data_IF_293707134339
#
_entry.id   IF_293707134339
#
_cell.length_a   1.000
_cell.length_b   1.000
_cell.length_c   1.000
_cell.angle_alpha   90.00
_cell.angle_beta   90.00
_cell.angle_gamma   90.00
#
_symmetry.space_group_name_H-M   'P 1'
#
loop_
_entity.id
_entity.type
_entity.pdbx_description
1 polymer ?
#
# COMPACT_ATOMS: atom_id res chain seq x y z
N UNK A 1 36.81 30.68 41.40
CA UNK A 1 35.45 29.58 41.37
C UNK A 1 35.63 29.04 39.87
N UNK A 2 36.30 27.97 39.83
CA UNK A 2 36.05 27.00 38.69
C UNK A 2 34.55 26.05 38.87
N UNK A 3 33.36 26.38 38.40
CA UNK A 3 32.88 25.54 37.85
C UNK A 3 32.65 24.73 36.72
N UNK A 4 32.38 23.61 36.50
CA UNK A 4 32.41 23.06 34.96
C UNK A 4 31.22 23.65 34.52
N UNK A 5 31.99 24.07 32.71
CA UNK A 5 30.70 24.69 32.09
C UNK A 5 31.26 26.55 32.02
N UNK A 6 31.54 27.18 33.35
CA UNK A 6 31.60 28.48 33.36
C UNK A 6 33.25 29.30 33.92
N UNK A 7 33.90 29.79 33.32
CA UNK A 7 35.01 30.13 33.49
C UNK A 7 35.14 31.54 33.86
N UNK A 8 35.81 32.20 34.52
CA UNK A 8 36.13 33.76 35.04
C UNK A 8 37.81 33.86 34.65
N UNK A 9 38.05 34.97 33.93
CA UNK A 9 39.24 35.39 33.68
C UNK A 9 38.99 36.73 33.57
N UNK A 10 40.77 37.78 34.08
CA UNK A 10 40.60 39.09 34.14
C UNK A 10 41.50 39.39 32.93
N UNK A 11 39.79 39.95 32.04
CA UNK A 11 40.73 40.91 30.93
C UNK A 11 40.91 42.17 31.01
N UNK A 12 42.57 42.77 30.56
CA UNK A 12 42.15 44.30 30.54
C UNK A 12 41.85 44.97 32.01
N UNK A 13 42.05 44.26 33.14
CA UNK A 13 41.21 44.54 34.14
C UNK A 13 40.02 44.75 34.62
N UNK A 14 39.00 43.78 33.76
CA UNK A 14 37.98 43.29 33.92
C UNK A 14 37.85 41.94 33.95
N UNK A 15 37.01 41.80 34.99
CA UNK A 15 36.60 39.98 35.57
C UNK A 15 35.72 40.02 34.45
N UNK A 16 35.90 38.79 33.28
CA UNK A 16 34.98 38.55 32.93
C UNK A 16 34.48 36.92 32.75
N UNK A 17 33.24 36.87 32.68
CA UNK A 17 32.52 35.47 32.94
C UNK A 17 32.48 34.66 31.03
N UNK A 18 33.13 33.33 30.68
CA UNK A 18 32.95 32.65 29.92
C UNK A 18 33.02 31.49 30.02
N UNK A 19 31.43 30.83 29.14
CA UNK A 19 31.05 29.73 29.13
C UNK A 19 32.09 28.65 28.39
N UNK A 20 32.35 27.80 28.61
CA UNK A 20 33.06 26.57 27.79
C UNK A 20 32.67 26.40 26.99
N UNK A 21 33.18 25.62 25.37
CA UNK A 21 32.87 25.70 24.55
C UNK A 21 32.13 24.27 24.58
N UNK A 22 32.06 23.30 25.61
CA UNK A 22 31.25 22.23 25.80
C UNK A 22 30.51 23.11 27.57
N UNK A 23 29.30 22.99 27.47
CA UNK A 23 28.58 22.81 28.83
C UNK A 23 27.97 21.75 29.11
N UNK A 24 28.34 20.87 30.18
CA UNK A 24 27.31 19.60 30.31
C UNK A 24 26.85 20.26 31.62
N UNK A 25 25.39 19.97 31.76
CA UNK A 25 24.14 20.27 32.08
C UNK A 25 22.89 19.32 32.53
N UNK A 26 22.45 18.59 33.83
CA UNK A 26 21.57 18.03 33.63
C UNK A 26 20.44 18.29 33.09
N UNK A 27 20.28 19.47 33.31
CA UNK A 27 18.81 19.74 32.77
C UNK A 27 19.01 21.33 32.04
N UNK A 28 18.12 21.40 30.82
CA UNK A 28 18.25 22.53 29.93
C UNK A 28 17.12 23.24 29.71
N UNK A 29 16.50 24.57 30.43
CA UNK A 29 15.35 25.11 30.20
C UNK A 29 15.62 26.51 29.65
N UNK A 30 15.22 25.76 28.18
CA UNK A 30 14.96 27.00 26.93
C UNK A 30 13.63 27.57 26.11
N UNK A 31 13.39 28.65 26.12
CA UNK A 31 12.16 28.59 25.10
C UNK A 31 12.87 28.20 23.65
N UNK A 32 13.51 28.75 23.05
CA UNK A 32 14.53 28.15 21.79
C UNK A 32 15.82 27.62 21.77
N UNK A 33 16.11 26.31 21.33
CA UNK A 33 17.31 26.02 20.56
C UNK A 33 17.54 26.17 19.41
N UNK A 34 18.61 26.89 18.79
CA UNK A 34 18.58 27.23 17.27
C UNK A 34 19.96 26.37 17.54
N UNK A 35 20.14 25.52 16.59
CA UNK A 35 21.53 24.70 16.09
C UNK A 35 21.08 23.76 14.52
N UNK A 36 22.81 23.62 14.56
CA UNK A 36 22.96 23.02 12.90
C UNK A 36 22.62 21.41 13.58
N UNK A 37 22.78 21.00 14.61
CA UNK A 37 22.70 19.89 15.01
C UNK A 37 22.23 19.35 16.08
N UNK A 38 21.39 18.84 16.47
CA UNK A 38 20.93 17.94 17.80
C UNK A 38 20.87 16.28 17.73
N UNK A 39 21.58 15.79 18.77
CA UNK A 39 22.21 14.65 19.00
C UNK A 39 20.89 14.02 20.56
N UNK A 40 20.17 13.24 20.47
CA UNK A 40 19.72 13.22 21.36
C UNK A 40 19.71 11.45 22.14
N UNK A 41 20.18 10.85 22.77
CA UNK A 41 20.30 9.99 23.48
C UNK A 41 21.55 9.31 23.46
N UNK A 42 22.61 8.47 24.16
CA UNK A 42 23.54 7.46 24.14
C UNK A 42 23.28 6.72 23.00
N UNK A 43 24.78 6.19 22.81
CA UNK A 43 24.86 5.07 21.27
C UNK A 43 24.20 3.81 21.62
N UNK A 44 22.83 3.63 20.39
CA UNK A 44 22.19 2.39 20.60
C UNK A 44 22.67 1.33 21.22
N UNK A 45 23.55 1.45 22.07
CA UNK A 45 24.20 -0.03 22.45
C UNK A 45 23.24 -0.50 23.31
N UNK A 46 22.00 -0.47 23.36
CA UNK A 46 20.90 -1.57 24.29
C UNK A 46 19.29 -1.52 23.70
N UNK A 47 19.63 -1.26 22.08
CA UNK A 47 18.55 -0.70 21.46
C UNK A 47 17.49 0.39 21.89
N UNK A 48 17.49 0.95 22.44
CA UNK A 48 16.73 2.37 23.73
C UNK A 48 17.06 3.39 23.22
N UNK A 49 16.56 4.09 22.08
CA UNK A 49 16.86 5.59 22.40
C UNK A 49 17.71 6.38 21.84
N UNK A 50 18.04 6.27 20.56
CA UNK A 50 18.47 7.63 19.39
C UNK A 50 18.03 9.21 19.33
N UNK A 51 16.77 8.75 19.53
CA UNK A 51 15.89 10.14 19.90
C UNK A 51 14.78 9.57 20.42
N UNK A 52 14.57 10.24 21.60
CA UNK A 52 13.36 10.27 22.26
C UNK A 52 13.15 11.23 22.14
N UNK A 53 11.93 11.72 21.51
CA UNK A 53 11.05 13.06 21.74
C UNK A 53 9.76 12.59 22.44
N UNK A 54 9.92 12.10 24.37
CA UNK A 54 8.80 11.50 24.93
C UNK A 54 8.29 12.87 25.46
N UNK A 55 6.83 12.31 25.27
CA UNK A 55 5.93 12.74 26.35
C UNK A 55 5.86 12.37 27.63
N UNK A 56 5.32 13.52 28.55
CA UNK A 56 5.17 13.01 30.13
C UNK A 56 4.45 11.70 30.07
N UNK A 57 4.94 10.94 31.42
CA UNK A 57 4.40 9.78 32.36
C UNK A 57 4.18 8.59 31.20
N UNK A 58 5.68 7.88 30.33
CA UNK A 58 5.46 6.77 29.54
C UNK A 58 4.33 6.87 28.84
N UNK A 59 3.73 7.14 28.08
CA UNK A 59 3.00 7.20 27.00
C UNK A 59 3.54 7.07 25.80
N UNK A 60 3.10 6.32 24.86
CA UNK A 60 3.65 6.22 23.43
C UNK A 60 3.82 7.97 22.82
N UNK A 61 5.54 7.67 22.75
CA UNK A 61 6.33 8.65 22.14
C UNK A 61 5.58 8.98 20.43
N UNK A 62 5.14 10.29 20.63
CA UNK A 62 4.47 11.01 19.75
C UNK A 62 5.32 12.31 19.51
N UNK A 63 5.70 12.43 17.89
CA UNK A 63 6.50 13.61 16.76
C UNK A 63 5.20 14.22 16.53
N UNK A 64 4.48 15.72 17.25
CA UNK A 64 3.48 16.43 16.44
C UNK A 64 4.27 17.50 15.77
N UNK A 65 3.42 17.11 14.57
CA UNK A 65 3.61 18.36 13.35
C UNK A 65 2.43 19.73 13.13
N UNK A 66 2.98 20.41 13.34
CA UNK A 66 1.95 21.64 13.11
C UNK A 66 2.31 22.40 12.03
N UNK A 67 1.50 22.16 11.10
CA UNK A 67 1.22 23.20 9.66
C UNK A 67 0.98 24.50 10.00
N UNK A 68 1.29 25.56 9.17
CA UNK A 68 1.18 26.72 9.41
C UNK A 68 -0.50 27.43 9.38
N UNK A 69 -1.29 26.60 8.77
CA UNK A 69 -3.05 26.73 9.02
C UNK A 69 -3.25 26.00 10.01
N UNK A 70 -2.82 25.58 11.40
CA UNK A 70 -3.35 24.98 12.25
C UNK A 70 -3.86 23.58 11.90
N UNK A 71 -3.23 22.67 10.59
CA UNK A 71 -3.01 21.43 10.59
C UNK A 71 -1.79 20.87 11.75
N UNK A 72 -2.57 19.60 12.21
CA UNK A 72 -1.75 19.18 13.31
C UNK A 72 -1.99 17.34 13.49
N UNK A 73 -0.84 17.20 13.23
CA UNK A 73 -0.73 15.55 13.02
C UNK A 73 0.23 15.07 14.14
N UNK A 74 0.17 14.13 14.95
CA UNK A 74 0.82 13.48 15.56
C UNK A 74 1.31 11.64 14.90
N UNK A 75 2.49 11.40 14.88
CA UNK A 75 2.73 10.36 14.39
C UNK A 75 3.24 9.13 15.54
N UNK A 76 2.85 7.96 15.55
CA UNK A 76 3.28 6.95 16.95
C UNK A 76 3.56 6.08 15.93
N UNK A 77 3.85 5.34 16.77
CA UNK A 77 4.43 3.31 16.03
C UNK A 77 3.73 2.32 17.07
N UNK A 78 2.87 1.78 16.95
CA UNK A 78 1.95 0.92 17.81
C UNK A 78 1.86 -0.57 16.60
N UNK A 79 1.37 -1.51 17.43
CA UNK A 79 0.79 -2.56 16.70
C UNK A 79 -0.22 -2.07 16.14
N UNK A 80 -0.35 -2.54 14.77
CA UNK A 80 -1.57 -2.01 13.91
C UNK A 80 -2.05 -3.54 12.64
N UNK A 81 -2.84 -3.30 12.11
CA UNK A 81 -3.38 -4.63 11.18
C UNK A 81 -2.07 -5.28 10.65
N UNK A 82 -2.57 -6.36 10.38
CA UNK A 82 -1.79 -7.30 9.96
C UNK A 82 -1.20 -6.86 8.26
N UNK A 83 -0.23 -6.91 7.94
CA UNK A 83 0.10 -6.83 6.75
C UNK A 83 -0.65 -8.24 5.59
N UNK A 84 -0.54 -8.15 4.39
CA UNK A 84 -0.81 -9.25 3.44
C UNK A 84 -0.87 -10.63 3.69
N UNK A 85 0.02 -11.07 4.47
CA UNK A 85 0.49 -12.43 4.25
C UNK A 85 -0.24 -13.02 5.74
N UNK A 86 -0.93 -11.56 6.58
CA UNK A 86 -1.58 -12.18 8.26
C UNK A 86 -0.79 -12.04 9.02
N UNK A 87 0.92 -11.67 9.09
CA UNK A 87 1.69 -11.01 9.64
C UNK A 87 1.43 -9.84 10.30
N UNK A 88 1.22 -10.51 12.04
CA UNK A 88 1.29 -8.66 12.79
C UNK A 88 2.52 -7.99 12.24
N UNK A 89 2.29 -6.43 12.41
CA UNK A 89 2.87 -5.29 12.24
C UNK A 89 3.11 -4.25 12.93
N UNK A 90 4.23 -3.79 13.75
CA UNK A 90 4.08 -2.14 14.13
C UNK A 90 4.21 -1.35 12.70
N UNK A 91 3.19 -0.63 13.09
CA UNK A 91 2.77 0.87 12.28
C UNK A 91 2.87 1.44 12.60
N UNK A 92 3.06 2.96 11.36
CA UNK A 92 3.24 4.46 11.97
C UNK A 92 1.78 4.48 11.83
N UNK A 93 1.04 5.21 12.69
CA UNK A 93 0.43 5.76 12.99
C UNK A 93 0.11 7.29 12.70
N UNK A 94 -0.60 8.61 12.18
CA UNK A 94 -1.05 9.62 12.42
C UNK A 94 -2.55 9.85 12.32
N UNK A 95 -2.41 11.26 13.78
CA UNK A 95 -3.88 11.66 14.20
C UNK A 95 -4.15 12.90 13.22
N UNK A 96 -4.85 13.11 12.58
CA UNK A 96 -5.39 14.48 11.85
C UNK A 96 -5.78 15.34 13.15
N UNK A 97 -6.20 16.74 12.71
CA UNK A 97 -6.51 17.92 13.53
C UNK A 97 -7.88 17.23 14.12
N UNK A 98 -8.78 15.97 13.62
CA UNK A 98 -10.30 15.82 13.78
C UNK A 98 -9.91 14.91 14.92
N UNK A 99 -9.24 14.53 15.05
CA UNK A 99 -8.92 13.30 15.68
C UNK A 99 -8.83 11.89 15.16
N UNK A 100 -9.10 11.87 13.70
CA UNK A 100 -8.91 10.51 13.16
C UNK A 100 -7.83 9.76 13.15
N UNK A 101 -7.86 8.71 13.56
CA UNK A 101 -6.47 7.53 13.78
C UNK A 101 -6.18 6.84 12.23
N UNK A 102 -5.39 7.22 11.81
CA UNK A 102 -4.92 6.35 9.95
C UNK A 102 -3.26 5.61 10.27
N UNK A 103 -3.48 4.57 9.40
CA UNK A 103 -2.32 3.60 9.78
C UNK A 103 -1.68 4.12 8.56
N UNK A 104 -0.40 4.01 8.48
CA UNK A 104 0.48 4.29 6.85
C UNK A 104 0.59 2.74 6.58
N UNK A 105 0.50 2.34 5.23
CA UNK A 105 0.63 1.57 4.39
C UNK A 105 2.03 1.07 3.75
N UNK A 106 2.88 -0.11 3.98
CA UNK A 106 3.82 -0.52 3.47
C UNK A 106 4.22 -1.42 2.61
N UNK A 107 5.05 -1.48 1.54
CA UNK A 107 4.93 -2.20 0.37
C UNK A 107 4.18 -3.77 0.56
N UNK A 108 4.73 -4.20 2.13
CA UNK A 108 3.63 -6.00 2.50
C UNK A 108 2.59 -5.86 2.61
N UNK A 109 1.80 -4.23 2.09
CA UNK A 109 0.28 -4.06 2.34
C UNK A 109 -0.30 -4.72 0.89
N UNK A 110 -1.40 -4.62 0.35
CA UNK A 110 -1.59 -5.07 -0.51
C UNK A 110 -3.03 -5.46 -0.76
N UNK A 111 -3.67 -5.62 -1.82
CA UNK A 111 -4.95 -6.25 -2.26
C UNK A 111 -5.27 -7.53 -2.27
N UNK A 112 -6.50 -8.27 -2.35
CA UNK A 112 -6.94 -9.24 -2.34
C UNK A 112 -8.32 -9.23 -3.23
N UNK A 113 -7.19 -10.64 -4.57
CA UNK A 113 -8.54 -10.69 -5.93
C UNK A 113 -9.28 -12.07 -5.68
N UNK A 114 -10.26 -12.46 -5.68
CA UNK A 114 -10.66 -13.56 -6.23
C UNK A 114 -11.88 -13.36 -7.56
N UNK A 115 -12.27 -14.82 -7.64
CA UNK A 115 -12.98 -14.97 -8.97
C UNK A 115 -14.29 -15.45 -8.43
N UNK A 116 -15.13 -16.00 -9.14
CA UNK A 116 -16.22 -17.45 -9.16
C UNK A 116 -15.89 -18.68 -8.14
N UNK A 117 -14.84 -19.23 -8.73
CA UNK A 117 -14.26 -20.00 -7.94
C UNK A 117 -13.80 -19.81 -6.43
N UNK A 118 -14.07 -18.62 -5.65
CA UNK A 118 -13.62 -18.56 -4.49
C UNK A 118 -14.36 -19.06 -3.34
N UNK A 119 -13.85 -19.65 -2.36
CA UNK A 119 -14.57 -20.40 -1.27
C UNK A 119 -14.04 -19.55 -0.64
N UNK A 120 -15.27 -18.90 0.37
CA UNK A 120 -15.17 -17.84 1.54
C UNK A 120 -14.64 -19.23 2.81
N UNK A 121 -15.22 -20.28 2.66
CA UNK A 121 -14.81 -21.34 3.79
C UNK A 121 -13.40 -21.64 4.09
N UNK A 122 -12.31 -21.22 3.50
CA UNK A 122 -11.21 -22.02 3.32
C UNK A 122 -10.34 -20.64 2.83
N UNK A 123 -10.57 -19.37 1.87
CA UNK A 123 -10.25 -18.16 1.94
C UNK A 123 -9.35 -18.82 0.28
N UNK A 124 -9.63 -20.32 -0.52
CA UNK A 124 -8.83 -20.91 -1.35
C UNK A 124 -8.94 -19.60 -2.92
N UNK A 125 -8.69 -20.01 -3.94
CA UNK A 125 -8.62 -19.48 -5.01
C UNK A 125 -8.52 -18.05 -4.69
N UNK A 126 -7.76 -17.15 -3.88
CA UNK A 126 -7.46 -16.00 -3.52
C UNK A 126 -5.80 -15.46 -4.36
N UNK A 127 -5.63 -14.49 -5.32
CA UNK A 127 -4.90 -14.07 -5.71
C UNK A 127 -4.32 -12.84 -4.67
N UNK A 128 -3.62 -12.98 -3.66
CA UNK A 128 -2.64 -11.68 -3.00
C UNK A 128 -1.84 -10.86 -3.94
N UNK A 129 -2.29 -9.98 -3.93
CA UNK A 129 -0.95 -9.09 -4.66
C UNK A 129 -0.18 -7.33 -3.49
N UNK A 130 0.94 -8.02 -3.17
CA UNK A 130 1.86 -6.90 -2.41
C UNK A 130 1.21 -5.05 -3.40
N UNK A 131 1.36 -3.59 -2.60
CA UNK A 131 1.64 -2.78 -3.75
C UNK A 131 2.98 -3.22 -4.53
N UNK A 132 2.59 -2.42 -5.86
CA UNK A 132 3.66 -2.29 -7.16
C UNK A 132 3.63 -3.71 -7.96
N UNK A 133 2.71 -4.76 -7.17
CA UNK A 133 2.76 -5.87 -7.83
C UNK A 133 1.74 -6.27 -8.86
N UNK A 134 2.39 -6.55 -10.12
CA UNK A 134 1.15 -6.92 -11.39
C UNK A 134 0.25 -7.51 -10.93
N UNK A 135 -0.99 -7.49 -11.01
CA UNK A 135 -2.30 -8.28 -11.53
C UNK A 135 -2.38 -8.65 -12.99
N UNK A 136 -2.41 -9.69 -13.64
CA UNK A 136 -2.51 -10.08 -14.58
C UNK A 136 -3.96 -10.97 -14.67
N UNK A 137 -4.69 -10.27 -15.33
CA UNK A 137 -6.02 -11.08 -16.47
C UNK A 137 -5.64 -10.95 -17.83
N UNK A 138 -5.94 -13.00 -17.83
CA UNK A 138 -5.48 -13.48 -19.27
C UNK A 138 -7.09 -14.21 -19.93
N UNK A 139 -7.46 -13.59 -21.02
CA UNK A 139 -8.44 -14.64 -21.63
C UNK A 139 -8.12 -15.68 -22.23
N UNK A 140 -6.41 -15.97 -22.32
CA UNK A 140 -6.00 -17.65 -23.42
C UNK A 140 -6.21 -16.81 -24.80
N UNK A 141 -7.20 -16.08 -25.54
CA UNK A 141 -7.34 -16.02 -26.57
C UNK A 141 -6.27 -15.22 -27.57
N UNK A 142 -5.84 -15.22 -29.07
CA UNK A 142 -4.88 -14.65 -29.79
C UNK A 142 -5.28 -13.52 -29.64
N UNK A 143 -4.59 -12.52 -29.48
CA UNK A 143 -5.03 -10.97 -29.45
C UNK A 143 -5.31 -10.31 -30.73
N UNK A 144 -4.92 -11.21 -32.01
CA UNK A 144 -5.14 -10.93 -33.39
C UNK A 144 -6.51 -11.30 -34.00
N UNK A 145 -7.03 -12.10 -33.31
CA UNK A 145 -8.52 -13.01 -33.31
C UNK A 145 -9.98 -12.60 -32.34
N UNK A 146 -9.21 -11.17 -31.45
CA UNK A 146 -10.26 -10.60 -30.75
C UNK A 146 -11.15 -9.88 -31.61
N UNK A 147 -12.62 -9.44 -31.05
CA UNK A 147 -13.37 -9.55 -31.36
C UNK A 147 -14.00 -8.16 -30.18
N UNK A 148 -14.27 -7.05 -30.82
CA UNK A 148 -14.99 -5.54 -29.74
C UNK A 148 -16.31 -5.96 -29.80
N UNK A 149 -16.53 -5.44 -28.42
CA UNK A 149 -18.42 -5.43 -28.11
C UNK A 149 -18.86 -6.50 -27.88
N UNK A 150 -18.30 -7.66 -27.26
CA UNK A 150 -19.11 -8.94 -27.74
C UNK A 150 -18.92 -9.19 -25.82
N UNK A 151 -17.60 -8.58 -25.08
CA UNK A 151 -17.77 -8.74 -23.51
C UNK A 151 -18.52 -6.96 -22.62
N UNK A 152 -19.01 -7.45 -21.85
CA UNK A 152 -19.16 -5.91 -21.32
C UNK A 152 -18.60 -6.41 -20.00
N UNK A 153 -18.61 -5.03 -19.03
CA UNK A 153 -18.35 -5.16 -16.96
C UNK A 153 -19.46 -4.20 -16.75
N UNK A 154 -19.91 -4.82 -15.52
CA UNK A 154 -20.66 -4.02 -14.71
C UNK A 154 -20.67 -4.17 -13.25
N UNK A 155 -20.53 -2.50 -12.91
CA UNK A 155 -20.30 -2.83 -11.43
C UNK A 155 -21.88 -2.97 -10.40
N UNK A 156 -22.18 -4.03 -9.72
CA UNK A 156 -23.27 -4.47 -8.84
C UNK A 156 -23.65 -3.61 -7.58
N UNK A 157 -24.39 -3.69 -6.74
CA UNK A 157 -24.33 -3.03 -5.90
C UNK A 157 -24.03 -3.62 -4.79
N UNK A 158 -23.17 -4.76 -4.64
CA UNK A 158 -22.53 -5.30 -3.80
C UNK A 158 -20.94 -4.99 -3.94
N UNK A 159 -20.43 -4.40 -4.91
CA UNK A 159 -19.04 -3.39 -5.39
C UNK A 159 -18.61 -4.41 -6.09
N UNK A 160 -19.20 -5.45 -7.11
CA UNK A 160 -18.01 -6.65 -7.65
C UNK A 160 -18.40 -6.08 -9.13
N UNK A 161 -17.40 -6.82 -9.60
CA UNK A 161 -17.20 -6.45 -11.05
C UNK A 161 -17.46 -7.67 -11.80
N UNK A 162 -18.54 -7.50 -12.36
CA UNK A 162 -19.23 -8.54 -13.33
C UNK A 162 -18.67 -8.38 -14.68
N UNK A 163 -17.94 -9.65 -15.42
CA UNK A 163 -17.65 -9.92 -17.06
C UNK A 163 -18.72 -10.59 -17.62
N UNK A 164 -19.60 -10.00 -18.30
CA UNK A 164 -20.47 -10.61 -18.89
C UNK A 164 -20.64 -10.96 -20.51
N UNK A 165 -21.21 -11.64 -21.17
CA UNK A 165 -20.49 -12.15 -22.38
C UNK A 165 -22.28 -10.72 -23.41
N UNK A 166 -22.09 -10.53 -24.00
CA UNK A 166 -23.27 -9.77 -25.17
C UNK A 166 -24.45 -10.49 -24.80
N UNK A 167 -25.48 -10.31 -25.54
CA UNK A 167 -26.63 -11.26 -25.62
C UNK A 167 -26.99 -11.69 -26.83
N UNK A 168 -25.99 -10.39 -27.81
CA UNK A 168 -26.48 -10.54 -29.24
C UNK A 168 -24.54 -10.04 -29.54
N UNK A 169 -24.16 -11.23 -30.35
CA UNK A 169 -22.68 -11.36 -31.14
C UNK A 169 -23.08 -10.87 -32.49
N UNK A 170 -21.75 -9.83 -32.38
CA UNK A 170 -21.18 -8.96 -33.69
C UNK A 170 -20.19 -8.97 -33.78
N UNK A 171 -19.69 -9.23 -35.11
CA UNK A 171 -18.31 -8.88 -35.81
C UNK A 171 -17.32 -10.20 -35.64
N UNK A 172 -18.20 -11.74 -35.42
CA UNK A 172 -17.52 -12.82 -35.66
C UNK A 172 -17.18 -13.30 -36.97
N UNK A 173 -16.16 -13.91 -37.07
CA UNK A 173 -15.83 -14.45 -38.26
C UNK A 173 -15.97 -15.48 -38.34
N UNK A 174 -16.33 -16.47 -37.21
CA UNK A 174 -16.94 -18.01 -37.25
C UNK A 174 -17.11 -18.33 -36.01
N UNK A 175 -18.29 -18.90 -35.29
CA UNK A 175 -17.96 -20.26 -34.42
C UNK A 175 -18.07 -21.33 -34.60
N UNK A 176 -17.76 -22.12 -33.68
CA UNK A 176 -17.47 -23.18 -34.05
C UNK A 176 -17.47 -24.46 -32.12
N UNK A 177 -18.66 -25.02 -32.26
CA UNK A 177 -18.72 -25.91 -31.29
C UNK A 177 -18.50 -27.24 -31.25
N UNK A 178 -17.62 -27.91 -30.37
CA UNK A 178 -16.98 -29.24 -30.80
C UNK A 178 -17.14 -30.11 -29.17
N UNK A 179 -17.83 -31.52 -29.31
CA UNK A 179 -17.58 -32.44 -28.82
C UNK A 179 -17.28 -33.59 -29.26
N UNK A 180 -15.70 -34.41 -29.33
CA UNK A 180 -15.58 -35.03 -29.80
C UNK A 180 -15.19 -34.78 -31.11
N UNK A 181 -15.58 -36.07 -31.78
CA UNK A 181 -15.72 -35.76 -33.45
C UNK A 181 -16.80 -35.15 -33.66
N UNK A 182 -17.60 -34.50 -32.87
CA UNK A 182 -18.91 -33.74 -33.50
C UNK A 182 -18.68 -32.47 -33.16
N UNK A 183 -19.16 -31.67 -34.36
CA UNK A 183 -18.76 -30.43 -34.66
C UNK A 183 -20.15 -29.41 -35.08
N UNK A 184 -20.18 -28.15 -34.54
CA UNK A 184 -21.33 -27.52 -35.40
C UNK A 184 -20.12 -26.34 -35.37
N UNK A 185 -20.11 -26.15 -36.84
CA UNK A 185 -19.84 -24.39 -37.33
C UNK A 185 -20.27 -23.85 -38.00
N UNK A 186 -20.35 -22.40 -37.92
CA UNK A 186 -20.76 -21.60 -38.82
C UNK A 186 -19.87 -20.43 -39.08
N UNK A 187 -19.64 -20.51 -40.47
CA UNK A 187 -18.01 -19.75 -41.19
C UNK A 187 -18.72 -18.61 -41.58
N UNK A 188 -18.76 -17.31 -41.33
CA UNK A 188 -19.39 -16.28 -42.50
C UNK A 188 -18.55 -15.37 -43.67
N UNK A 189 -17.07 -16.08 -43.49
CA UNK A 189 -16.63 -15.51 -44.63
C UNK A 189 -16.77 -16.94 -46.11
N UNK A 190 -17.15 -18.02 -45.65
CA UNK A 190 -17.81 -18.68 -46.70
C UNK A 190 -19.00 -19.15 -47.09
N UNK A 191 -19.95 -18.23 -46.44
CA UNK A 191 -21.20 -18.32 -46.02
C UNK A 191 -21.73 -19.51 -45.48
N UNK A 192 -21.24 -20.40 -44.81
CA UNK A 192 -21.60 -21.82 -44.61
C UNK A 192 -22.19 -22.10 -43.29
N UNK A 193 -22.99 -23.51 -42.84
CA UNK A 193 -23.07 -23.79 -41.84
C UNK A 193 -22.97 -25.15 -42.02
N UNK A 194 -22.14 -25.84 -40.87
CA UNK A 194 -21.66 -27.48 -41.27
C UNK A 194 -21.92 -27.98 -39.90
N UNK A 195 -22.65 -29.13 -39.97
CA UNK A 195 -22.87 -30.18 -38.47
C UNK A 195 -22.38 -31.18 -39.16
N UNK A 196 -21.48 -31.88 -38.35
CA UNK A 196 -21.19 -33.23 -38.49
C UNK A 196 -20.88 -34.24 -37.25
N UNK A 197 -19.96 -35.41 -37.37
CA UNK A 197 -19.42 -36.11 -36.77
C UNK A 197 -17.92 -37.09 -37.03
N UNK A 198 -17.25 -36.13 -37.99
CA UNK A 198 -16.34 -36.35 -38.12
C UNK A 198 -16.42 -37.19 -39.64
N UNK A 199 -17.43 -38.40 -40.05
CA UNK A 199 -17.68 -39.03 -40.47
C UNK A 199 -18.83 -39.03 -41.61
N UNK A 200 -19.84 -38.03 -41.00
CA UNK A 200 -21.03 -37.77 -42.18
C UNK A 200 -21.18 -36.26 -41.60
N UNK A 201 -21.43 -35.76 -42.40
CA UNK A 201 -21.36 -33.86 -42.66
C UNK A 201 -22.40 -33.47 -43.33
N UNK A 202 -23.18 -32.17 -42.72
CA UNK A 202 -24.19 -31.68 -43.51
C UNK A 202 -23.25 -30.49 -43.70
N UNK A 203 -23.64 -29.90 -44.68
CA UNK A 203 -23.20 -28.81 -44.94
C UNK A 203 -23.99 -27.92 -45.96
N UNK A 204 -24.37 -26.49 -45.38
CA UNK A 204 -25.64 -25.35 -45.88
C UNK A 204 -24.71 -24.51 -46.31
N UNK A 205 -24.34 -24.20 -47.73
CA UNK A 205 -23.90 -23.30 -48.72
C UNK A 205 -25.13 -22.04 -48.38
#
# INVERSE_FOLDING_TARGET
YSGEGVKTIVENGKVVVKLDKTLKTDNLTTKTVTTDKVSVGKDGASGKDAVSISGKDGKDGAIGINGKDGASANITVQNGDPVLSGTAADRIFYKDSHNNTYQVATMEDGMKFSADDYDPSNANNTISKKLNERLEVVGGADKTKLSDNNIGTVVDNTGKINVKLSKELTGLTSAEFVSGTNKIKVDAPNSTLTVGNGTNTVKVD
#
